data_IF_673487474042
#
_entry.id   IF_673487474042
#
_cell.length_a   1.000
_cell.length_b   1.000
_cell.length_c   1.000
_cell.angle_alpha   90.00
_cell.angle_beta   90.00
_cell.angle_gamma   90.00
#
_symmetry.space_group_name_H-M   'P 1'
#
loop_
_entity.id
_entity.type
_entity.pdbx_description
1 polymer ?
#
# COMPACT_ATOMS: atom_id res chain seq x y z
N UNK A 1 -58.51 -12.17 40.43
CA UNK A 1 -58.62 -11.08 41.34
C UNK A 1 -57.24 -10.76 42.35
N UNK A 2 -56.87 -9.19 42.06
CA UNK A 2 -55.62 -8.89 42.72
C UNK A 2 -54.85 -8.58 41.19
N UNK A 3 -54.77 -7.27 41.14
CA UNK A 3 -53.92 -5.99 41.27
C UNK A 3 -53.12 -5.27 41.54
N UNK A 4 -52.79 -4.05 40.69
CA UNK A 4 -51.23 -3.59 40.66
C UNK A 4 -50.21 -3.34 40.14
N UNK A 5 -49.87 -3.10 39.54
CA UNK A 5 -49.67 -0.84 39.41
C UNK A 5 -48.09 -1.09 38.44
N UNK A 6 -48.62 -0.06 38.14
CA UNK A 6 -46.90 0.36 37.38
C UNK A 6 -47.01 1.16 35.71
N UNK A 7 -47.12 2.37 36.31
CA UNK A 7 -46.96 3.38 34.74
C UNK A 7 -45.47 3.55 34.98
N UNK A 8 -44.52 4.15 33.65
CA UNK A 8 -43.92 4.90 34.10
C UNK A 8 -43.38 5.86 32.62
N UNK A 9 -43.41 7.12 32.43
CA UNK A 9 -43.54 7.73 31.13
C UNK A 9 -42.24 8.35 30.84
N UNK A 10 -41.47 7.65 29.40
CA UNK A 10 -40.16 7.84 29.15
C UNK A 10 -40.05 9.03 28.05
N UNK A 11 -40.06 10.52 28.20
CA UNK A 11 -39.74 11.77 27.05
C UNK A 11 -38.71 11.39 25.96
N UNK A 12 -39.67 11.80 24.52
CA UNK A 12 -39.03 13.12 24.00
C UNK A 12 -37.73 13.15 23.74
N UNK A 13 -36.58 12.50 22.97
CA UNK A 13 -35.43 12.49 22.28
C UNK A 13 -36.34 13.27 20.77
N UNK A 14 -34.86 14.60 21.18
CA UNK A 14 -35.60 15.88 20.10
C UNK A 14 -34.71 15.22 18.78
N UNK A 15 -35.38 15.88 17.66
CA UNK A 15 -34.40 16.13 15.93
C UNK A 15 -33.76 16.67 16.09
N UNK A 16 -32.57 16.17 15.97
CA UNK A 16 -30.89 17.29 15.31
C UNK A 16 -31.61 17.66 13.73
N UNK A 17 -31.39 19.12 13.85
CA UNK A 17 -31.38 19.59 12.39
C UNK A 17 -29.86 19.26 12.02
N UNK A 18 -30.19 18.65 10.79
CA UNK A 18 -28.85 18.86 9.45
C UNK A 18 -28.65 20.05 9.13
N UNK A 19 -27.85 20.38 10.18
CA UNK A 19 -26.87 21.87 9.34
C UNK A 19 -25.90 21.39 7.87
N UNK A 20 -26.12 21.75 6.47
CA UNK A 20 -26.00 21.95 5.31
C UNK A 20 -24.76 23.11 5.53
N UNK A 21 -23.57 22.63 4.36
CA UNK A 21 -22.70 23.54 4.80
C UNK A 21 -22.25 23.86 3.11
N UNK A 22 -22.37 24.46 2.22
CA UNK A 22 -21.55 24.73 0.88
C UNK A 22 -20.30 25.09 1.06
N UNK A 23 -19.26 24.62 0.29
CA UNK A 23 -18.37 24.49 -0.47
C UNK A 23 -17.98 26.06 -0.50
N UNK A 24 -17.53 26.43 -0.59
CA UNK A 24 -16.76 27.82 -1.35
C UNK A 24 -15.44 27.52 -1.86
N UNK A 25 -15.03 27.10 -3.01
CA UNK A 25 -13.72 26.64 -3.56
C UNK A 25 -13.24 27.86 -4.48
N UNK A 26 -12.38 28.43 -4.29
CA UNK A 26 -11.68 29.88 -5.45
C UNK A 26 -11.17 28.75 -6.66
N UNK A 27 -11.30 29.37 -7.68
CA UNK A 27 -10.44 29.18 -9.09
C UNK A 27 -9.21 29.48 -9.34
N UNK A 28 -8.50 29.29 -9.51
CA UNK A 28 -6.96 29.60 -9.27
C UNK A 28 -6.44 28.88 -10.87
N UNK A 29 -6.48 29.43 -12.16
CA UNK A 29 -6.07 29.15 -13.45
C UNK A 29 -5.25 30.45 -13.96
N UNK A 30 -3.84 30.31 -14.40
CA UNK A 30 -2.55 31.48 -14.87
C UNK A 30 -2.77 30.91 -16.05
N UNK A 31 -2.51 31.56 -16.75
CA UNK A 31 -2.00 31.48 -18.20
C UNK A 31 -0.68 31.21 -18.76
N UNK A 32 -0.79 30.23 -19.05
CA UNK A 32 1.14 29.51 -19.50
C UNK A 32 0.68 29.88 -21.12
N UNK A 33 1.61 30.85 -21.96
CA UNK A 33 1.52 31.39 -23.30
C UNK A 33 2.55 30.46 -23.48
N UNK A 34 2.00 29.47 -24.67
CA UNK A 34 2.93 29.27 -25.66
C UNK A 34 3.36 29.71 -27.24
N UNK A 35 4.69 30.09 -27.32
CA UNK A 35 4.86 30.73 -28.57
C UNK A 35 6.49 30.36 -28.48
N UNK A 36 6.82 29.63 -29.45
CA UNK A 36 8.96 29.78 -29.51
C UNK A 36 9.20 28.35 -30.38
N UNK A 37 8.81 29.37 -32.30
CA UNK A 37 8.62 28.67 -33.29
C UNK A 37 10.01 28.72 -33.75
N UNK A 38 10.62 27.78 -34.93
CA UNK A 38 11.74 28.08 -35.89
C UNK A 38 13.07 27.61 -35.18
N UNK A 39 14.41 27.15 -35.83
CA UNK A 39 14.36 26.78 -37.48
C UNK A 39 15.27 25.51 -38.12
N UNK A 40 15.65 25.11 -39.17
CA UNK A 40 15.82 23.97 -40.09
C UNK A 40 17.15 24.49 -39.88
N UNK A 41 18.22 23.39 -40.02
CA UNK A 41 19.34 24.30 -40.78
C UNK A 41 20.59 22.57 -41.42
N UNK A 42 19.94 22.37 -43.02
CA UNK A 42 20.82 21.32 -43.11
C UNK A 42 22.48 21.67 -43.16
N UNK A 43 23.65 20.78 -43.50
CA UNK A 43 24.64 20.75 -43.68
C UNK A 43 25.37 19.65 -43.85
N UNK A 44 26.00 19.23 -44.88
CA UNK A 44 26.84 18.04 -45.32
C UNK A 44 27.66 18.17 -45.23
N UNK A 45 28.28 16.89 -45.35
CA UNK A 45 29.68 16.06 -45.61
C UNK A 45 30.74 15.85 -44.31
N UNK A 46 30.93 14.99 -44.39
CA UNK A 46 32.58 13.75 -44.62
C UNK A 46 33.54 13.86 -44.11
N UNK A 47 33.75 12.99 -43.70
CA UNK A 47 35.10 11.71 -43.75
C UNK A 47 35.85 10.84 -43.21
N UNK A 48 35.69 9.86 -44.00
CA UNK A 48 37.12 8.84 -43.71
C UNK A 48 37.77 8.76 -42.49
N UNK A 49 38.17 7.35 -42.04
CA UNK A 49 38.53 6.29 -41.92
C UNK A 49 39.33 5.72 -40.75
N UNK A 50 39.11 4.45 -40.90
CA UNK A 50 39.43 3.32 -39.36
C UNK A 50 40.66 3.54 -38.88
N UNK A 51 40.56 2.73 -37.33
CA UNK A 51 41.74 1.88 -37.20
C UNK A 51 41.01 1.22 -35.46
N UNK A 52 40.52 0.28 -35.67
CA UNK A 52 41.20 -0.99 -35.12
C UNK A 52 41.14 -0.60 -33.27
N UNK A 53 40.19 -1.33 -32.64
CA UNK A 53 41.63 -2.17 -31.55
C UNK A 53 40.55 -3.33 -30.74
N UNK A 54 40.02 -4.37 -31.78
CA UNK A 54 40.33 -5.44 -30.95
C UNK A 54 39.43 -6.09 -29.95
N UNK A 55 38.24 -6.52 -30.06
CA UNK A 55 37.89 -7.56 -28.80
C UNK A 55 38.85 -8.57 -28.98
N UNK A 56 39.34 -8.76 -27.98
CA UNK A 56 40.27 -10.51 -27.80
C UNK A 56 39.07 -10.97 -26.16
N UNK A 57 38.07 -12.26 -27.24
CA UNK A 57 37.72 -12.86 -26.32
C UNK A 57 39.10 -14.31 -26.39
N UNK A 58 39.84 -14.80 -25.29
CA UNK A 58 40.80 -15.67 -25.18
C UNK A 58 40.90 -16.54 -23.81
N UNK A 59 40.16 -17.86 -24.13
CA UNK A 59 40.21 -18.87 -23.12
C UNK A 59 41.64 -19.17 -23.07
N UNK A 60 42.39 -18.91 -21.13
CA UNK A 60 43.11 -20.21 -20.75
C UNK A 60 43.20 -19.86 -19.56
N UNK A 61 42.41 -20.64 -18.09
CA UNK A 61 43.32 -21.59 -17.09
C UNK A 61 44.41 -21.11 -16.39
N UNK A 62 43.89 -20.90 -15.32
CA UNK A 62 44.43 -21.34 -13.78
C UNK A 62 46.33 -21.34 -14.18
N UNK A 63 47.06 -20.25 -13.01
CA UNK A 63 47.72 -20.75 -11.90
C UNK A 63 48.56 -19.45 -10.95
N UNK A 64 48.05 -19.65 -10.08
CA UNK A 64 48.89 -19.16 -8.65
C UNK A 64 48.62 -18.19 -8.38
N UNK A 65 47.82 -17.38 -7.24
CA UNK A 65 47.90 -16.90 -6.15
C UNK A 65 48.81 -15.91 -5.57
N UNK A 66 48.25 -15.35 -4.64
CA UNK A 66 48.80 -14.20 -3.41
C UNK A 66 48.67 -12.82 -3.81
N UNK A 67 47.96 -11.98 -3.42
CA UNK A 67 47.62 -10.90 -2.42
C UNK A 67 46.66 -10.88 -1.54
N UNK A 68 46.74 -11.15 -0.71
CA UNK A 68 47.00 -11.05 0.42
C UNK A 68 46.81 -9.55 0.87
N UNK A 69 45.54 -8.99 0.39
CA UNK A 69 44.42 -8.06 0.95
C UNK A 69 43.69 -8.68 2.27
N UNK A 70 44.69 -8.83 3.96
CA UNK A 70 43.95 -9.85 4.93
C UNK A 70 43.19 -8.45 5.57
N UNK A 71 42.04 -8.82 6.26
CA UNK A 71 41.37 -9.15 7.20
C UNK A 71 41.30 -7.35 7.99
N UNK A 72 39.79 -7.38 8.30
CA UNK A 72 39.13 -7.45 9.48
C UNK A 72 38.04 -6.66 9.66
N UNK A 73 36.91 -6.90 9.85
CA UNK A 73 36.09 -6.95 10.38
C UNK A 73 35.49 -5.56 10.57
N UNK A 74 34.30 -5.07 10.21
CA UNK A 74 33.28 -4.13 10.46
C UNK A 74 32.04 -3.88 9.38
N UNK A 75 31.58 -5.38 8.98
CA UNK A 75 30.37 -5.37 8.20
C UNK A 75 29.40 -6.35 9.15
N UNK A 76 29.51 -5.91 10.25
CA UNK A 76 28.48 -6.34 11.50
C UNK A 76 26.75 -6.64 10.82
N UNK A 77 26.61 -7.23 9.76
CA UNK A 77 24.86 -7.65 9.03
C UNK A 77 24.25 -7.95 9.85
N UNK A 78 24.17 -7.58 10.65
CA UNK A 78 23.13 -7.34 11.83
C UNK A 78 21.94 -6.89 11.22
N UNK A 79 21.50 -8.06 10.75
CA UNK A 79 19.75 -7.56 9.46
C UNK A 79 19.37 -9.03 10.95
N UNK A 80 18.67 -7.87 11.43
CA UNK A 80 17.88 -7.99 12.70
C UNK A 80 17.29 -9.02 12.30
N UNK A 81 17.10 -10.39 13.24
CA UNK A 81 15.79 -11.03 13.15
C UNK A 81 14.44 -10.39 12.65
N UNK A 82 13.85 -9.96 11.68
CA UNK A 82 12.90 -9.09 11.10
C UNK A 82 11.51 -9.72 11.93
N UNK A 83 10.88 -9.21 13.15
CA UNK A 83 9.80 -9.58 13.56
C UNK A 83 8.65 -8.61 12.40
N UNK A 84 8.40 -9.72 11.39
CA UNK A 84 7.69 -10.13 10.50
C UNK A 84 6.44 -9.17 10.80
N UNK A 85 6.01 -8.17 11.17
CA UNK A 85 4.67 -8.07 11.70
C UNK A 85 3.99 -8.50 10.30
N UNK A 86 2.47 -9.07 10.15
CA UNK A 86 1.87 -9.50 9.23
C UNK A 86 1.28 -7.64 8.80
N UNK A 87 1.11 -8.48 6.96
CA UNK A 87 0.42 -6.92 6.29
C UNK A 87 -0.70 -7.16 6.43
N UNK A 88 -1.93 -6.67 6.74
CA UNK A 88 -2.93 -6.76 6.37
C UNK A 88 -3.42 -5.64 5.06
N UNK A 89 -3.78 -5.65 3.91
CA UNK A 89 -3.64 -4.95 2.84
C UNK A 89 -5.32 -4.86 2.35
N UNK A 90 -5.89 -3.50 2.78
CA UNK A 90 -7.26 -3.08 2.53
C UNK A 90 -7.18 -2.19 1.58
N UNK A 91 -8.34 -2.80 0.36
CA UNK A 91 -9.11 -2.67 -0.53
C UNK A 91 -10.19 -1.58 -0.26
N UNK A 92 -10.35 -0.44 -0.60
CA UNK A 92 -10.86 0.73 -0.20
C UNK A 92 -11.43 1.68 -1.86
N UNK A 93 -12.21 2.53 -1.62
CA UNK A 93 -12.66 3.50 -2.49
C UNK A 93 -13.31 4.68 -2.03
N UNK A 94 -13.38 6.04 -2.56
CA UNK A 94 -13.70 7.13 -2.30
C UNK A 94 -15.10 7.49 -2.73
N UNK A 95 -16.47 7.85 -2.35
CA UNK A 95 -17.05 7.77 -1.14
C UNK A 95 -16.91 6.35 -0.38
N UNK A 96 -17.13 5.31 0.49
CA UNK A 96 -17.15 4.31 1.19
C UNK A 96 -17.23 4.33 2.67
N UNK A 97 -18.56 4.35 3.29
CA UNK A 97 -18.76 4.71 4.89
C UNK A 97 -18.34 3.01 5.40
N UNK A 98 -18.88 2.35 4.44
CA UNK A 98 -18.48 0.76 5.00
C UNK A 98 -16.49 0.64 5.60
N UNK A 99 -15.90 1.53 4.86
CA UNK A 99 -14.43 1.19 4.99
C UNK A 99 -13.84 1.92 5.98
N UNK A 100 -14.77 3.07 6.38
CA UNK A 100 -14.42 3.96 7.24
C UNK A 100 -14.55 3.32 8.87
N UNK A 101 -15.92 2.62 8.54
CA UNK A 101 -16.13 1.96 9.78
C UNK A 101 -15.40 0.54 9.93
N UNK A 102 -15.20 0.11 8.94
CA UNK A 102 -13.83 -0.97 8.85
C UNK A 102 -12.56 -0.23 9.41
N UNK A 103 -11.81 0.51 9.51
CA UNK A 103 -11.04 1.10 10.17
C UNK A 103 -11.03 1.09 11.81
N UNK A 104 -12.14 1.88 11.85
CA UNK A 104 -12.08 1.72 13.24
C UNK A 104 -12.21 0.62 14.25
N UNK A 105 -12.87 0.30 13.49
CA UNK A 105 -13.06 -1.89 14.51
C UNK A 105 -11.20 -2.13 14.12
N UNK A 106 -10.82 -1.90 13.30
CA UNK A 106 -9.14 -2.11 13.35
C UNK A 106 -7.71 -1.05 14.32
N UNK A 107 -8.50 -0.53 14.42
CA UNK A 107 -7.91 0.59 15.19
C UNK A 107 -7.20 -0.02 16.27
N UNK A 108 -7.86 -0.76 17.36
CA UNK A 108 -7.08 -1.30 18.31
C UNK A 108 -6.27 -2.14 18.44
N UNK A 109 -5.73 -3.02 16.91
CA UNK A 109 -5.57 -3.89 16.25
C UNK A 109 -3.91 -3.41 15.63
N UNK A 110 -3.91 -2.37 15.13
CA UNK A 110 -3.14 -1.84 14.50
C UNK A 110 -1.66 -1.96 14.67
N UNK A 111 -1.59 -2.44 16.27
CA UNK A 111 0.39 -2.13 16.65
C UNK A 111 0.58 -3.64 16.19
N UNK A 112 -0.53 -4.47 15.76
CA UNK A 112 0.05 -5.81 15.90
C UNK A 112 0.46 -6.31 14.46
N UNK A 113 -0.23 -5.45 13.18
CA UNK A 113 0.09 -5.73 11.91
C UNK A 113 0.36 -4.25 11.10
N UNK A 114 0.72 -4.56 9.84
CA UNK A 114 0.91 -3.10 9.26
C UNK A 114 -0.38 -2.96 8.16
N UNK A 115 -1.20 -2.07 8.31
CA UNK A 115 -2.21 -1.70 7.33
C UNK A 115 -1.91 -1.01 6.19
N UNK A 116 -1.98 -1.74 4.94
CA UNK A 116 -1.82 -1.75 3.97
C UNK A 116 -2.92 -0.80 2.88
N UNK A 117 -3.10 0.27 2.60
CA UNK A 117 -4.61 0.86 1.79
C UNK A 117 -4.36 1.06 0.79
N UNK A 118 -5.22 0.19 -0.64
CA UNK A 118 -4.72 0.49 -1.56
C UNK A 118 -6.64 0.94 -2.28
N UNK A 119 -6.42 2.18 -2.85
CA UNK A 119 -7.47 2.28 -3.73
C UNK A 119 -7.91 1.99 -5.10
N UNK A 120 -8.58 1.31 -5.30
CA UNK A 120 -8.49 0.58 -6.37
C UNK A 120 -9.67 1.71 -7.10
N UNK A 121 -9.76 2.45 -7.55
CA UNK A 121 -10.00 3.86 -8.01
C UNK A 121 -9.14 4.38 -8.85
N UNK A 122 -8.02 4.17 -8.58
CA UNK A 122 -6.38 4.45 -9.29
C UNK A 122 -6.44 3.79 -10.82
N UNK A 123 -5.79 4.27 -11.51
CA UNK A 123 -5.73 3.46 -12.95
C UNK A 123 -4.88 2.17 -12.77
N UNK A 124 -3.14 2.65 -11.91
CA UNK A 124 -2.99 1.53 -11.51
C UNK A 124 -3.33 -0.23 -11.16
N UNK A 125 -4.53 0.40 -10.38
CA UNK A 125 -4.59 -0.77 -9.86
C UNK A 125 -6.70 -1.25 -9.87
N UNK A 126 -6.72 -0.84 -11.30
CA UNK A 126 -7.81 -1.25 -12.43
C UNK A 126 -8.13 -2.70 -12.56
N UNK A 127 -7.58 -3.73 -12.58
CA UNK A 127 -7.25 -5.03 -12.09
C UNK A 127 -8.14 -5.47 -10.56
N UNK A 128 -7.65 -4.54 -9.66
CA UNK A 128 -8.47 -5.17 -8.15
C UNK A 128 -10.17 -4.26 -8.55
N UNK A 129 -10.01 -3.10 -8.92
CA UNK A 129 -11.32 -2.74 -9.55
C UNK A 129 -12.32 -3.32 -10.12
N UNK A 130 -11.77 -3.86 -11.12
CA UNK A 130 -13.15 -4.68 -12.21
C UNK A 130 -13.28 -5.96 -11.06
N UNK A 131 -12.05 -6.53 -10.43
CA UNK A 131 -12.47 -8.06 -9.25
C UNK A 131 -13.20 -7.27 -8.31
N UNK A 132 -13.25 -6.20 -7.21
CA UNK A 132 -13.88 -6.02 -6.22
C UNK A 132 -14.65 -4.59 -5.96
N UNK A 133 -14.62 -3.97 -7.19
CA UNK A 133 -15.92 -2.48 -7.01
C UNK A 133 -17.39 -2.90 -6.55
N UNK A 134 -17.92 -4.70 -6.41
CA UNK A 134 -18.76 -4.37 -5.28
C UNK A 134 -18.80 -5.27 -4.22
N UNK A 135 -17.75 -5.15 -3.61
CA UNK A 135 -17.17 -6.24 -2.42
C UNK A 135 -16.41 -5.11 -1.46
N UNK A 136 -15.79 -4.24 -2.15
CA UNK A 136 -14.90 -3.62 -1.06
C UNK A 136 -15.81 -2.93 0.65
N UNK A 137 -15.11 -3.15 1.65
CA UNK A 137 -13.81 -2.93 1.71
C UNK A 137 -13.87 -4.78 1.33
N UNK A 138 -12.67 -4.55 1.21
CA UNK A 138 -11.77 -6.39 1.06
C UNK A 138 -10.34 -6.37 1.54
N UNK A 139 -10.52 -7.43 2.37
CA UNK A 139 -9.03 -7.58 3.31
C UNK A 139 -8.41 -8.72 2.83
N UNK A 140 -7.05 -8.41 3.11
CA UNK A 140 -5.52 -9.53 2.30
C UNK A 140 -5.09 -9.27 3.74
N UNK A 141 -4.49 -10.37 4.18
CA UNK A 141 -3.69 -11.26 5.34
C UNK A 141 -2.27 -11.41 4.59
N UNK A 142 -0.99 -10.95 4.36
CA UNK A 142 -0.05 -11.32 3.68
C UNK A 142 0.03 -11.91 2.23
N UNK A 143 -1.34 -10.79 1.51
CA UNK A 143 -1.49 -11.16 0.40
C UNK A 143 -2.39 -12.49 0.13
N UNK A 144 -3.10 -12.76 0.94
CA UNK A 144 -3.98 -13.68 0.81
C UNK A 144 -5.56 -13.33 1.05
N UNK A 145 -6.29 -13.64 0.70
CA UNK A 145 -7.97 -13.30 0.60
C UNK A 145 -8.36 -13.75 2.21
N UNK A 146 -8.55 -12.77 3.13
CA UNK A 146 -9.23 -13.20 4.68
C UNK A 146 -10.69 -12.80 4.83
N UNK A 147 -10.68 -11.61 4.23
CA UNK A 147 -12.31 -11.54 4.67
C UNK A 147 -12.71 -9.92 3.74
N UNK A 148 -14.15 -9.78 3.45
CA UNK A 148 -14.76 -9.04 2.53
C UNK A 148 -16.21 -7.92 3.11
N UNK A 149 -16.83 -6.90 2.91
CA UNK A 149 -17.84 -5.84 3.35
C UNK A 149 -17.82 -5.85 4.40
N UNK A 150 -17.70 -6.27 5.86
CA UNK A 150 -17.80 -6.52 6.99
C UNK A 150 -15.98 -7.38 7.78
N UNK A 151 -15.81 -6.26 8.79
CA UNK A 151 -14.31 -7.14 9.38
C UNK A 151 -15.24 -7.94 10.39
N UNK A 152 -14.99 -9.22 10.79
CA UNK A 152 -14.86 -9.92 11.93
C UNK A 152 -13.72 -10.45 12.54
N UNK A 153 -13.85 -9.91 13.64
CA UNK A 153 -13.04 -9.76 14.88
C UNK A 153 -12.41 -11.12 14.99
N UNK A 154 -13.33 -12.01 15.44
CA UNK A 154 -13.13 -13.27 15.83
C UNK A 154 -12.08 -14.28 15.07
N UNK A 155 -12.20 -14.14 13.29
CA UNK A 155 -11.38 -14.50 12.38
C UNK A 155 -10.53 -14.15 12.14
N UNK A 156 -10.54 -12.57 12.43
CA UNK A 156 -9.28 -11.75 11.83
C UNK A 156 -8.12 -11.84 12.85
N UNK A 157 -8.62 -12.15 14.59
CA UNK A 157 -7.48 -12.51 15.45
C UNK A 157 -7.04 -13.61 15.68
N UNK A 158 -8.31 -14.71 14.94
CA UNK A 158 -7.33 -16.18 14.89
C UNK A 158 -6.18 -16.05 14.17
N UNK A 159 -6.30 -16.04 12.81
CA UNK A 159 -5.42 -15.49 11.32
C UNK A 159 -4.50 -15.02 11.99
N UNK A 160 -4.84 -13.97 12.68
CA UNK A 160 -3.43 -13.12 13.07
C UNK A 160 -2.04 -13.70 14.26
N UNK A 161 -3.48 -14.46 15.18
CA UNK A 161 -2.32 -15.43 16.17
C UNK A 161 -1.55 -16.32 15.73
N UNK A 162 -2.22 -17.16 14.46
CA UNK A 162 -1.66 -18.00 13.75
C UNK A 162 -0.54 -17.49 13.12
N UNK A 163 -0.59 -16.54 13.13
CA UNK A 163 0.65 -15.80 12.01
C UNK A 163 1.84 -15.57 12.88
N UNK A 164 1.46 -15.19 14.13
CA UNK A 164 2.77 -14.93 15.29
C UNK A 164 3.57 -15.80 15.30
N UNK A 165 2.60 -16.93 15.89
CA UNK A 165 3.06 -18.13 16.36
C UNK A 165 4.16 -18.96 15.09
N UNK A 166 3.43 -18.69 14.35
CA UNK A 166 4.56 -19.49 13.42
C UNK A 166 6.07 -18.37 12.52
N UNK A 167 5.95 -17.26 12.83
CA UNK A 167 6.85 -16.31 13.10
C UNK A 167 7.76 -16.89 14.07
N UNK A 168 7.57 -17.07 15.13
CA UNK A 168 7.90 -17.18 16.39
C UNK A 168 9.11 -18.65 16.41
N UNK A 169 8.19 -19.85 15.53
CA UNK A 169 9.05 -20.70 15.55
C UNK A 169 10.02 -21.28 14.26
N UNK A 170 9.62 -19.70 13.61
CA UNK A 170 10.77 -19.74 12.08
C UNK A 170 12.05 -19.44 12.34
N UNK A 171 12.49 -18.52 13.68
CA UNK A 171 13.61 -18.08 14.31
C UNK A 171 14.18 -19.42 15.44
#
# INVERSE_FOLDING_TARGET
MGAARGGSPGAASRRRPSGAMPRHLPPGRGLASLAGRARSGAGLAARRSPAARTMVFCFLSKTVHLARYSSSLLGRQLCSASANKPVLTLFTKKPCPLCDEAKEVLEPYKRRFILQEVDITLPENSAWYDKYKYDIPVFHLNGKFLMKHRVDIQKFEDQLSKLELHNDRNH
#
